data_IF_152260804255
#
_entry.id   IF_152260804255
#
_cell.length_a   1.000
_cell.length_b   1.000
_cell.length_c   1.000
_cell.angle_alpha   90.00
_cell.angle_beta   90.00
_cell.angle_gamma   90.00
#
_symmetry.space_group_name_H-M   'P 1'
#
loop_
_entity.id
_entity.type
_entity.pdbx_description
1 polymer ?
#
# COMPACT_ATOMS: atom_id res chain seq x y z
N UNK A 1 -14.86 -15.90 28.60
CA UNK A 1 -15.20 -16.91 26.56
C UNK A 1 -14.35 -16.12 26.28
N UNK A 2 -13.34 -16.38 25.98
CA UNK A 2 -12.58 -16.62 24.89
C UNK A 2 -13.36 -16.47 23.42
N UNK A 3 -13.16 -15.45 22.38
CA UNK A 3 -13.44 -14.93 21.49
C UNK A 3 -12.84 -16.13 20.50
N UNK A 4 -13.29 -17.48 19.76
CA UNK A 4 -13.40 -18.27 19.12
C UNK A 4 -12.60 -17.40 17.91
N UNK A 5 -11.54 -16.67 17.66
CA UNK A 5 -11.42 -15.56 16.23
C UNK A 5 -11.54 -17.23 15.18
N UNK A 6 -11.87 -16.97 13.99
CA UNK A 6 -11.91 -17.66 12.55
C UNK A 6 -10.37 -17.59 12.89
N UNK A 7 -9.68 -19.11 12.95
CA UNK A 7 -8.24 -18.96 12.22
C UNK A 7 -8.42 -19.17 11.02
N UNK A 8 -7.65 -18.10 9.93
CA UNK A 8 -7.34 -18.05 8.57
C UNK A 8 -6.44 -17.99 8.80
N UNK A 9 -5.80 -17.96 8.86
CA UNK A 9 -3.77 -18.46 9.35
C UNK A 9 -3.68 -19.20 7.73
N UNK A 10 -3.13 -19.06 6.91
CA UNK A 10 -2.60 -19.21 5.99
C UNK A 10 -3.69 -20.14 4.78
N UNK A 11 -5.27 -19.99 5.53
CA UNK A 11 -6.17 -20.39 4.60
C UNK A 11 -6.12 -20.31 3.39
N UNK A 12 -5.51 -19.03 2.92
CA UNK A 12 -6.14 -18.45 2.00
C UNK A 12 -5.03 -17.77 1.21
N UNK A 13 -4.49 -17.91 -0.42
CA UNK A 13 -2.90 -17.39 -1.01
C UNK A 13 -3.59 -16.09 -1.97
N UNK A 14 -2.63 -15.53 -2.35
CA UNK A 14 -2.80 -14.65 -3.71
C UNK A 14 -2.30 -15.71 -4.76
N UNK A 15 -2.96 -16.20 -5.68
CA UNK A 15 -2.57 -16.59 -6.56
C UNK A 15 -2.36 -15.96 -8.10
N UNK A 16 -2.99 -15.19 -8.51
CA UNK A 16 -2.13 -13.89 -9.44
C UNK A 16 -1.98 -12.61 -8.89
N UNK A 17 -1.14 -11.70 -10.00
CA UNK A 17 -0.96 -10.60 -9.93
C UNK A 17 -1.15 -9.59 -11.33
N UNK A 18 -1.51 -8.67 -11.37
CA UNK A 18 -1.63 -7.80 -12.72
C UNK A 18 -1.55 -6.49 -12.36
N UNK A 19 -0.97 -5.80 -13.74
CA UNK A 19 -0.95 -4.32 -13.68
C UNK A 19 -1.29 -4.05 -15.34
N UNK A 20 -1.30 -2.72 -15.15
CA UNK A 20 -1.42 -1.91 -16.56
C UNK A 20 0.05 -1.12 -16.29
N UNK A 21 0.92 -0.84 -17.44
CA UNK A 21 1.82 0.23 -17.51
C UNK A 21 1.48 1.62 -16.58
N UNK A 22 2.14 1.81 -15.45
CA UNK A 22 1.90 3.66 -15.06
C UNK A 22 2.20 4.30 -15.93
N UNK A 23 1.56 5.00 -16.02
CA UNK A 23 2.05 6.76 -16.97
C UNK A 23 1.55 7.99 -16.33
N UNK A 24 1.62 9.10 -16.69
CA UNK A 24 1.49 10.29 -16.87
C UNK A 24 -0.20 10.84 -17.19
N UNK A 25 -0.66 9.89 -18.39
CA UNK A 25 -1.78 10.09 -18.93
C UNK A 25 -2.10 8.27 -19.62
N UNK A 26 -2.99 7.91 -19.24
CA UNK A 26 -3.35 6.50 -19.55
C UNK A 26 -4.07 6.11 -21.16
N UNK A 27 -4.81 8.00 -21.45
CA UNK A 27 -5.93 7.83 -22.06
C UNK A 27 -6.87 7.02 -22.27
N UNK A 28 -7.26 6.42 -21.22
CA UNK A 28 -8.25 5.28 -21.08
C UNK A 28 -9.10 5.64 -20.00
N UNK A 29 -10.37 4.89 -19.54
CA UNK A 29 -11.39 5.34 -18.13
C UNK A 29 -10.82 4.27 -17.18
N UNK A 30 -10.84 4.30 -15.29
CA UNK A 30 -10.59 3.89 -14.70
C UNK A 30 -11.27 2.38 -14.96
N UNK A 31 -12.24 2.24 -15.76
CA UNK A 31 -13.22 1.10 -16.14
C UNK A 31 -12.72 0.12 -16.76
N UNK A 32 -11.62 0.89 -17.89
CA UNK A 32 -10.88 0.15 -18.80
C UNK A 32 -9.89 -0.40 -18.30
N UNK A 33 -8.97 0.13 -17.50
CA UNK A 33 -7.97 0.19 -16.62
C UNK A 33 -8.29 -0.97 -15.61
N UNK A 34 -9.08 -0.84 -14.80
CA UNK A 34 -9.81 -2.10 -13.64
C UNK A 34 -9.73 -3.45 -14.42
N UNK A 35 -10.44 -3.52 -15.74
CA UNK A 35 -10.58 -4.46 -16.47
C UNK A 35 -9.64 -5.01 -17.13
N UNK A 36 -8.59 -4.19 -17.32
CA UNK A 36 -7.18 -4.94 -17.81
C UNK A 36 -6.36 -5.23 -16.86
N UNK A 37 -6.05 -4.99 -15.33
CA UNK A 37 -5.65 -4.72 -15.02
C UNK A 37 -6.05 -6.55 -14.19
N UNK A 38 -7.13 -6.47 -14.03
CA UNK A 38 -8.34 -7.83 -13.51
C UNK A 38 -7.80 -8.85 -14.50
N UNK A 39 -7.70 -8.97 -15.76
CA UNK A 39 -7.76 -9.72 -17.18
C UNK A 39 -6.20 -10.44 -16.91
N UNK A 40 -4.99 -9.47 -16.51
CA UNK A 40 -3.84 -9.42 -16.46
C UNK A 40 -3.69 -10.55 -14.98
N UNK A 41 -4.52 -10.24 -13.92
CA UNK A 41 -3.93 -10.60 -12.93
C UNK A 41 -4.76 -12.26 -13.08
N UNK A 42 -5.98 -12.56 -13.60
CA UNK A 42 -6.40 -13.80 -14.08
C UNK A 42 -5.41 -14.77 -14.92
N UNK A 43 -5.12 -14.24 -15.73
CA UNK A 43 -4.05 -14.83 -16.84
C UNK A 43 -2.65 -15.44 -15.83
N UNK A 44 -2.61 -14.52 -15.59
CA UNK A 44 -1.11 -14.55 -14.35
C UNK A 44 -1.35 -15.83 -13.71
N UNK A 45 -2.74 -16.19 -13.01
CA UNK A 45 -3.42 -17.29 -12.41
C UNK A 45 -3.35 -18.30 -13.21
N UNK A 46 -3.85 -18.48 -14.59
CA UNK A 46 -4.32 -19.27 -15.49
C UNK A 46 -5.49 -19.35 -15.23
N UNK A 47 -6.44 -18.44 -14.66
CA UNK A 47 -7.67 -18.36 -14.52
C UNK A 47 -8.44 -17.44 -15.76
N UNK A 48 -9.97 -17.34 -15.96
CA UNK A 48 -10.59 -16.53 -16.39
C UNK A 48 -11.51 -15.97 -16.13
N UNK A 49 -12.62 -15.48 -16.85
CA UNK A 49 -13.61 -14.24 -15.67
C UNK A 49 -15.02 -15.52 -15.06
N UNK A 50 -14.94 -15.92 -15.72
CA UNK A 50 -15.83 -17.89 -15.32
C UNK A 50 -15.16 -18.55 -14.22
N UNK A 51 -14.55 -18.34 -13.89
CA UNK A 51 -14.13 -18.49 -12.58
C UNK A 51 -13.84 -17.68 -11.24
N UNK A 52 -14.44 -17.06 -11.53
CA UNK A 52 -14.53 -15.70 -10.08
C UNK A 52 -15.56 -15.36 -10.16
N UNK A 53 -16.36 -15.24 -8.79
CA UNK A 53 -17.23 -15.16 -8.22
C UNK A 53 -17.32 -14.07 -6.95
N UNK A 54 -16.42 -13.34 -7.22
CA UNK A 54 -15.76 -12.57 -5.89
C UNK A 54 -15.59 -10.78 -7.09
N UNK A 55 -15.44 -9.97 -6.71
CA UNK A 55 -14.85 -8.37 -6.74
C UNK A 55 -14.25 -7.31 -5.76
N UNK A 56 -14.02 -7.09 -5.58
CA UNK A 56 -13.17 -6.02 -4.45
C UNK A 56 -12.08 -4.90 -4.59
N UNK A 57 -12.71 -3.87 -4.78
CA UNK A 57 -12.19 -2.74 -4.69
C UNK A 57 -12.23 -1.54 -3.92
N UNK A 58 -11.31 -0.60 -3.53
CA UNK A 58 -11.75 0.31 -2.73
C UNK A 58 -11.49 2.07 -3.27
N UNK A 59 -12.00 3.11 -3.08
CA UNK A 59 -12.37 4.19 -4.03
C UNK A 59 -12.79 5.10 -3.10
N UNK A 60 -12.23 6.82 -3.73
CA UNK A 60 -12.71 8.12 -3.27
C UNK A 60 -13.57 8.66 -4.56
N UNK A 61 -14.13 8.05 -5.03
CA UNK A 61 -14.89 8.42 -6.14
C UNK A 61 -13.86 8.62 -7.43
N UNK A 62 -12.87 7.78 -7.17
CA UNK A 62 -11.54 7.87 -8.03
C UNK A 62 -11.26 6.73 -9.08
N UNK A 63 -12.52 5.79 -9.20
CA UNK A 63 -12.34 4.34 -9.23
C UNK A 63 -13.53 3.73 -10.36
N UNK A 64 -13.35 2.81 -10.82
CA UNK A 64 -14.58 1.95 -11.47
C UNK A 64 -15.15 1.31 -10.36
N UNK A 65 -16.58 0.95 -9.65
CA UNK A 65 -16.53 0.05 -8.95
C UNK A 65 -17.11 -1.73 -9.34
N UNK A 66 -17.30 -2.51 -8.85
CA UNK A 66 -17.01 -3.60 -9.09
C UNK A 66 -18.59 -4.36 -10.13
N UNK A 67 -19.42 -3.51 -9.40
CA UNK A 67 -20.87 -3.36 -10.25
C UNK A 67 -20.51 -3.12 -11.86
N UNK A 68 -19.27 -2.35 -11.59
CA UNK A 68 -19.32 -2.06 -13.27
C UNK A 68 -18.35 -2.91 -14.01
N UNK A 69 -17.47 -3.32 -13.63
CA UNK A 69 -16.08 -4.20 -13.83
C UNK A 69 -16.74 -5.76 -14.37
N UNK A 70 -17.26 -5.74 -13.10
CA UNK A 70 -17.93 -7.50 -13.21
C UNK A 70 -18.56 -7.48 -14.69
N UNK A 71 -19.76 -6.82 -14.89
CA UNK A 71 -20.32 -7.25 -16.35
C UNK A 71 -19.37 -6.80 -17.88
N UNK A 72 -18.85 -5.69 -17.61
CA UNK A 72 -17.56 -5.21 -18.68
C UNK A 72 -16.72 -6.50 -18.69
N UNK A 73 -16.41 -7.77 -17.86
CA UNK A 73 -15.80 -8.20 -18.06
C UNK A 73 -16.28 -10.14 -18.35
N UNK A 74 -17.70 -9.76 -18.34
CA UNK A 74 -18.43 -11.21 -18.66
C UNK A 74 -18.85 -11.68 -16.94
N UNK A 75 -18.42 -11.35 -16.23
CA UNK A 75 -18.20 -12.32 -14.87
C UNK A 75 -19.89 -12.18 -14.93
N UNK A 76 -20.58 -13.72 -14.51
CA UNK A 76 -22.13 -13.61 -14.82
C UNK A 76 -22.56 -13.81 -13.19
N UNK A 77 -21.80 -14.63 -12.42
CA UNK A 77 -22.42 -14.87 -10.95
C UNK A 77 -21.59 -14.43 -9.69
N UNK A 78 -21.59 -13.21 -9.36
CA UNK A 78 -20.78 -12.31 -8.89
C UNK A 78 -21.65 -12.56 -7.24
N UNK A 79 -21.21 -13.83 -6.86
CA UNK A 79 -21.67 -13.86 -5.62
C UNK A 79 -21.37 -13.25 -3.96
N UNK A 80 -20.19 -12.39 -4.28
CA UNK A 80 -19.69 -11.57 -3.06
C UNK A 80 -18.79 -10.22 -3.81
N UNK A 81 -19.54 -9.08 -3.79
CA UNK A 81 -18.44 -7.75 -3.86
C UNK A 81 -18.27 -6.96 -2.68
N UNK A 82 -16.92 -6.20 -2.47
CA UNK A 82 -17.13 -5.21 -1.85
C UNK A 82 -16.50 -4.09 -2.73
N UNK A 83 -16.98 -2.56 -2.30
CA UNK A 83 -16.74 -1.44 -2.70
C UNK A 83 -16.54 -0.59 -1.78
N UNK A 84 -15.43 -0.32 -0.84
CA UNK A 84 -15.24 0.24 0.54
C UNK A 84 -14.65 1.63 0.09
N UNK A 85 -15.12 2.41 0.89
CA UNK A 85 -14.58 4.11 0.98
C UNK A 85 -13.57 3.97 1.54
N UNK A 86 -12.53 4.79 0.75
CA UNK A 86 -11.52 4.96 1.46
C UNK A 86 -10.28 4.91 0.40
N UNK A 87 -9.25 5.66 1.06
CA UNK A 87 -7.86 5.67 0.35
C UNK A 87 -7.14 4.78 0.69
N UNK A 88 -5.43 4.85 1.05
CA UNK A 88 -4.85 4.24 0.98
C UNK A 88 -5.17 3.48 2.42
N UNK A 89 -5.38 3.62 3.40
CA UNK A 89 -5.68 3.14 3.99
C UNK A 89 -6.73 2.22 4.35
N UNK A 90 -7.45 1.44 3.10
CA UNK A 90 -8.07 0.32 3.48
C UNK A 90 -7.85 -0.23 2.53
N UNK A 91 -6.80 0.11 1.59
CA UNK A 91 -6.32 -1.03 0.38
C UNK A 91 -6.29 -2.56 1.26
N UNK A 92 -5.34 -2.86 2.09
CA UNK A 92 -4.68 -3.96 2.49
C UNK A 92 -5.95 -5.22 3.06
N UNK A 93 -6.88 -3.78 3.78
CA UNK A 93 -8.18 -4.50 4.45
C UNK A 93 -9.38 -5.08 3.65
N UNK A 94 -9.05 -4.28 2.36
CA UNK A 94 -9.83 -4.78 1.01
C UNK A 94 -9.14 -5.79 0.90
N UNK A 95 -8.16 -6.43 0.39
CA UNK A 95 -7.67 -7.78 0.28
C UNK A 95 -7.59 -9.15 1.88
N UNK A 96 -8.00 -8.20 3.28
CA UNK A 96 -8.00 -8.96 4.40
C UNK A 96 -9.43 -9.58 4.00
N UNK A 97 -9.93 -8.76 3.73
CA UNK A 97 -11.92 -9.10 3.98
C UNK A 97 -12.18 -10.12 2.50
N UNK A 98 -11.62 -9.69 1.34
CA UNK A 98 -11.45 -10.53 0.29
C UNK A 98 -11.02 -12.42 1.06
N UNK A 99 -9.43 -12.25 2.00
CA UNK A 99 -9.27 -13.55 2.12
C UNK A 99 -10.69 -14.18 3.77
N UNK A 100 -11.15 -13.20 4.14
CA UNK A 100 -12.37 -13.74 4.94
C UNK A 100 -13.32 -14.12 4.24
N UNK A 101 -13.97 -13.48 3.16
CA UNK A 101 -15.29 -13.75 2.31
C UNK A 101 -14.44 -15.27 1.92
N UNK A 102 -13.48 -15.68 1.52
CA UNK A 102 -12.86 -17.26 0.96
C UNK A 102 -12.93 -17.88 2.02
N UNK A 103 -11.79 -17.93 3.05
CA UNK A 103 -12.15 -18.83 4.09
C UNK A 103 -13.15 -19.27 4.81
N UNK A 104 -14.27 -18.32 4.66
CA UNK A 104 -15.47 -18.50 5.06
C UNK A 104 -16.46 -19.28 4.17
N UNK A 105 -15.90 -19.28 2.36
CA UNK A 105 -16.60 -19.91 1.98
C UNK A 105 -17.91 -19.03 1.57
N UNK A 106 -18.11 -17.87 1.28
CA UNK A 106 -18.53 -16.98 0.73
C UNK A 106 -18.57 -16.80 -0.53
N UNK A 107 -17.05 -16.96 -0.95
CA UNK A 107 -16.69 -16.40 -2.42
C UNK A 107 -15.56 -17.96 -2.31
N UNK A 108 -15.22 -18.11 -3.39
CA UNK A 108 -14.27 -19.42 -4.18
C UNK A 108 -13.00 -18.35 -4.33
N UNK A 109 -13.09 -17.57 -5.49
CA UNK A 109 -12.01 -17.04 -6.30
C UNK A 109 -12.81 -15.33 -5.81
N UNK A 110 -11.82 -14.37 -5.19
CA UNK A 110 -12.22 -12.75 -5.45
C UNK A 110 -10.97 -12.65 -6.06
N UNK A 111 -11.10 -11.07 -6.93
CA UNK A 111 -10.20 -10.25 -7.52
C UNK A 111 -10.49 -8.93 -6.86
N UNK A 112 -9.55 -8.85 -6.40
CA UNK A 112 -9.22 -7.38 -5.73
C UNK A 112 -8.63 -6.67 -6.85
N UNK A 113 -8.53 -5.38 -6.68
CA UNK A 113 -8.44 -4.44 -7.86
C UNK A 113 -8.14 -2.74 -7.27
N UNK A 114 -7.14 -2.17 -8.09
CA UNK A 114 -7.62 -0.64 -7.80
C UNK A 114 -7.02 0.00 -9.33
N UNK A 115 -7.76 1.06 -9.48
CA UNK A 115 -7.11 1.49 -10.97
C UNK A 115 -7.42 3.03 -10.99
N UNK A 116 -6.74 4.02 -11.17
CA UNK A 116 -6.91 5.55 -10.64
C UNK A 116 -6.20 5.86 -12.31
N UNK A 117 -6.97 7.47 -12.58
CA UNK A 117 -6.36 8.37 -13.28
C UNK A 117 -6.17 9.00 -12.30
N UNK A 118 -5.17 9.06 -11.27
CA UNK A 118 -4.85 10.20 -10.54
C UNK A 118 -3.79 11.64 -11.17
N UNK A 119 -3.34 11.25 -12.23
CA UNK A 119 -2.50 12.56 -12.85
C UNK A 119 -3.23 12.96 -13.70
N UNK A 120 -3.78 12.53 -14.74
CA UNK A 120 -4.72 13.02 -15.89
C UNK A 120 -6.13 13.41 -15.46
N UNK A 121 -6.83 13.01 -14.40
CA UNK A 121 -8.36 13.61 -14.01
C UNK A 121 -8.10 13.50 -12.60
N UNK A 122 -7.78 12.57 -11.44
CA UNK A 122 -8.49 13.12 -10.32
C UNK A 122 -7.22 13.54 -9.37
N UNK A 123 -6.86 14.22 -9.58
CA UNK A 123 -5.39 14.79 -8.52
C UNK A 123 -5.49 15.03 -7.43
N UNK A 124 -4.95 14.16 -6.75
CA UNK A 124 -5.02 14.07 -4.98
C UNK A 124 -4.37 15.17 -4.24
N UNK A 125 -3.28 15.45 -4.73
CA UNK A 125 -2.31 16.99 -4.30
C UNK A 125 -3.00 17.87 -5.00
N UNK A 126 -3.87 18.12 -5.99
CA UNK A 126 -4.00 19.52 -6.84
C UNK A 126 -5.11 20.52 -5.78
N UNK A 127 -4.84 21.46 -5.65
CA UNK A 127 -5.48 23.18 -4.76
C UNK A 127 -6.38 23.40 -5.47
N UNK A 128 -6.95 22.38 -7.07
CA UNK A 128 -7.92 23.37 -7.58
C UNK A 128 -9.41 22.46 -7.57
N UNK A 129 -9.63 21.83 -5.99
CA UNK A 129 -10.61 21.57 -6.13
C UNK A 129 -11.74 22.09 -5.19
N UNK A 130 -13.12 22.30 -5.37
CA UNK A 130 -14.33 22.17 -4.66
C UNK A 130 -13.75 21.05 -3.57
N UNK A 131 -13.95 21.90 -2.41
CA UNK A 131 -13.85 20.94 -1.10
C UNK A 131 -15.31 20.64 -0.57
N UNK A 132 -15.62 19.41 -0.44
CA UNK A 132 -16.75 18.95 0.16
C UNK A 132 -16.74 19.92 1.51
N UNK A 133 -18.34 20.12 1.54
CA UNK A 133 -18.76 20.75 3.00
C UNK A 133 -19.26 20.02 3.62
N UNK A 134 -17.85 19.15 4.51
CA UNK A 134 -17.72 19.10 5.87
C UNK A 134 -17.30 19.48 6.91
N UNK A 135 -17.81 19.62 8.03
CA UNK A 135 -17.29 20.36 9.25
C UNK A 135 -15.97 20.62 9.17
N UNK A 136 -15.35 19.77 9.56
CA UNK A 136 -14.12 19.49 9.34
C UNK A 136 -13.10 20.41 8.35
N UNK A 137 -13.51 19.84 6.85
CA UNK A 137 -12.92 20.89 6.24
C UNK A 137 -13.46 22.42 6.49
N UNK A 138 -14.33 22.62 6.66
CA UNK A 138 -15.17 24.55 6.74
C UNK A 138 -14.06 24.88 7.88
N UNK A 139 -13.43 23.90 8.86
CA UNK A 139 -12.25 24.44 10.60
C UNK A 139 -10.76 24.92 9.67
N UNK A 140 -10.47 24.21 8.35
CA UNK A 140 -9.19 23.75 7.73
C UNK A 140 -8.76 24.74 6.29
N UNK A 141 -10.12 24.65 5.57
CA UNK A 141 -9.51 25.21 4.56
C UNK A 141 -9.71 27.01 3.88
N UNK A 142 -10.17 27.12 5.45
CA UNK A 142 -9.74 29.22 5.55
C UNK A 142 -8.69 29.44 5.49
N UNK A 143 -7.79 28.38 6.55
CA UNK A 143 -6.62 28.59 6.54
C UNK A 143 -5.55 27.77 5.63
N UNK A 144 -6.08 27.40 4.13
CA UNK A 144 -5.07 26.80 3.31
C UNK A 144 -4.66 25.72 3.57
N UNK A 145 -5.08 24.45 4.46
CA UNK A 145 -4.97 23.33 4.89
C UNK A 145 -6.07 22.70 3.73
N UNK A 146 -5.26 22.24 2.45
CA UNK A 146 -6.29 21.70 1.64
C UNK A 146 -5.82 20.00 1.18
N UNK A 147 -4.80 19.58 1.58
CA UNK A 147 -4.36 18.52 0.54
C UNK A 147 -2.96 17.59 1.66
N UNK A 148 -3.13 16.59 1.41
CA UNK A 148 -2.49 15.68 2.58
C UNK A 148 -0.66 16.13 2.84
N UNK A 149 -0.25 16.55 1.97
CA UNK A 149 1.15 16.76 1.64
C UNK A 149 1.29 18.18 3.30
N UNK A 150 -0.13 18.55 3.33
CA UNK A 150 -0.29 20.15 4.96
C UNK A 150 -0.12 19.52 5.95
N UNK A 151 -1.13 17.78 5.61
CA UNK A 151 -1.05 17.34 6.84
C UNK A 151 -0.27 16.47 7.31
N UNK A 152 0.76 15.77 6.44
CA UNK A 152 1.83 15.08 6.59
C UNK A 152 2.91 16.11 7.63
N UNK A 153 3.42 16.91 6.84
CA UNK A 153 4.10 18.04 6.72
C UNK A 153 3.86 18.70 8.39
N UNK A 154 2.97 18.45 9.13
CA UNK A 154 2.69 18.68 10.93
C UNK A 154 3.44 17.83 11.31
N UNK A 155 2.64 16.54 11.15
CA UNK A 155 3.75 15.35 11.71
C UNK A 155 4.73 15.16 11.42
N UNK A 156 5.15 15.17 10.29
CA UNK A 156 6.47 15.47 9.83
C UNK A 156 7.43 16.53 10.99
N UNK A 157 7.14 17.36 11.24
CA UNK A 157 7.58 18.58 11.89
C UNK A 157 7.33 17.68 12.93
N UNK A 158 6.64 17.81 14.02
CA UNK A 158 6.58 16.76 15.62
C UNK A 158 7.40 16.32 15.26
N UNK A 159 7.94 15.08 15.16
CA UNK A 159 8.45 14.22 15.02
C UNK A 159 10.03 14.77 14.92
N UNK A 160 10.36 15.76 13.89
CA UNK A 160 11.48 15.93 14.11
C UNK A 160 12.15 17.34 14.96
N UNK A 161 11.14 17.87 15.52
CA UNK A 161 11.45 18.48 16.78
C UNK A 161 11.47 17.23 17.89
N UNK A 162 10.38 16.32 18.65
CA UNK A 162 10.80 15.22 19.34
C UNK A 162 11.75 14.71 19.06
N UNK A 163 12.33 14.07 18.11
CA UNK A 163 13.70 13.39 17.90
C UNK A 163 14.30 13.39 16.93
N UNK A 164 14.88 14.70 16.86
CA UNK A 164 15.85 15.16 15.79
C UNK A 164 15.89 14.46 14.46
N UNK A 165 14.97 14.00 13.81
CA UNK A 165 14.81 13.66 12.14
C UNK A 165 14.67 14.50 11.84
N UNK A 166 15.53 14.57 10.71
CA UNK A 166 16.38 15.52 9.72
C UNK A 166 15.79 15.26 8.24
N UNK A 167 16.36 16.43 7.10
CA UNK A 167 16.44 16.58 5.99
C UNK A 167 16.40 15.28 5.23
N UNK A 168 18.51 15.35 6.01
CA UNK A 168 18.70 14.23 5.30
C UNK A 168 18.63 12.79 5.30
N UNK A 169 17.79 12.44 6.59
CA UNK A 169 17.25 11.17 6.78
C UNK A 169 16.03 10.79 5.60
N UNK A 170 14.97 11.90 5.75
CA UNK A 170 14.15 12.23 4.46
C UNK A 170 14.97 11.57 2.83
N UNK A 171 15.73 12.26 2.50
CA UNK A 171 16.82 12.40 1.90
C UNK A 171 17.15 11.19 1.15
N UNK A 172 17.93 10.03 2.17
CA UNK A 172 18.19 8.83 2.46
C UNK A 172 17.18 8.16 1.68
N UNK A 173 16.19 7.65 2.61
CA UNK A 173 14.66 7.40 1.83
C UNK A 173 14.71 7.23 0.58
N UNK A 174 14.57 8.81 0.14
CA UNK A 174 14.08 9.24 -1.57
C UNK A 174 15.38 8.39 -2.57
N UNK A 175 16.49 8.09 -2.18
CA UNK A 175 17.60 7.69 -3.05
C UNK A 175 17.72 6.53 -2.74
N UNK A 176 17.15 6.02 -1.73
CA UNK A 176 17.47 4.28 -1.96
C UNK A 176 16.20 3.50 -2.37
N UNK A 177 15.05 4.24 -2.61
CA UNK A 177 13.99 4.03 -3.04
C UNK A 177 14.18 3.83 -4.70
N UNK A 178 14.61 5.45 -4.98
CA UNK A 178 14.86 5.42 -6.44
C UNK A 178 15.99 4.34 -7.21
N UNK A 179 17.14 4.34 -5.60
CA UNK A 179 18.02 3.04 -6.74
C UNK A 179 17.42 1.75 -6.42
N UNK A 180 16.38 1.53 -6.06
CA UNK A 180 15.51 0.13 -6.05
C UNK A 180 14.81 0.35 -7.49
N UNK A 181 13.72 1.54 -8.15
CA UNK A 181 13.33 2.04 -8.82
C UNK A 181 13.97 1.93 -10.17
N UNK A 182 15.14 2.34 -9.93
CA UNK A 182 15.95 1.97 -11.65
C UNK A 182 16.16 0.60 -12.05
N UNK A 183 16.18 -0.86 -11.27
CA UNK A 183 16.06 -2.10 -11.05
C UNK A 183 14.68 -2.38 -11.38
N UNK A 184 13.78 -1.25 -11.68
CA UNK A 184 12.59 -1.86 -11.95
C UNK A 184 11.43 -1.18 -13.59
N UNK A 185 11.59 -2.14 -14.34
CA UNK A 185 11.24 -2.19 -15.55
C UNK A 185 9.70 -1.35 -15.87
N UNK A 186 8.92 -1.31 -14.47
CA UNK A 186 7.83 -0.50 -14.33
C UNK A 186 7.70 1.09 -13.78
N UNK A 187 9.04 1.03 -12.88
CA UNK A 187 8.99 2.38 -12.49
C UNK A 187 8.90 3.45 -13.23
N UNK A 188 8.12 4.56 -13.08
CA UNK A 188 7.89 5.79 -14.33
C UNK A 188 9.40 6.46 -13.97
N UNK A 189 9.96 6.88 -12.50
CA UNK A 189 11.05 7.61 -11.99
C UNK A 189 12.23 6.15 -12.06
N UNK A 190 12.85 6.42 -13.06
CA UNK A 190 14.15 5.35 -13.48
C UNK A 190 15.80 6.16 -13.39
N UNK A 191 15.55 7.23 -13.38
CA UNK A 191 16.95 8.15 -13.21
C UNK A 191 17.10 8.15 -12.10
N UNK A 192 18.66 7.91 -11.46
CA UNK A 192 19.20 7.77 -9.94
C UNK A 192 18.77 9.02 -9.74
N UNK A 193 19.04 9.57 -8.07
CA UNK A 193 19.49 10.57 -7.67
C UNK A 193 20.15 10.47 -6.88
N UNK A 194 20.69 11.92 -6.08
CA UNK A 194 21.69 12.08 -5.40
C UNK A 194 20.93 12.41 -4.19
N UNK A 195 21.48 13.01 -3.09
CA UNK A 195 20.75 13.55 -1.50
C UNK A 195 21.22 15.12 -1.81
N UNK A 196 22.46 15.68 -2.31
CA UNK A 196 22.87 17.10 -3.10
C UNK A 196 21.32 17.22 -4.10
N UNK A 197 20.78 16.14 -5.40
CA UNK A 197 19.43 16.15 -5.81
C UNK A 197 17.96 16.44 -4.85
N UNK A 198 17.93 16.22 -4.11
CA UNK A 198 17.14 15.57 -3.20
C UNK A 198 17.05 16.82 -2.04
N UNK A 199 18.29 17.31 -2.02
CA UNK A 199 18.50 19.06 -1.06
C UNK A 199 18.14 20.52 -1.88
N UNK A 200 18.57 20.21 -3.08
CA UNK A 200 18.02 21.45 -4.20
C UNK A 200 16.38 21.19 -4.77
N UNK A 201 15.92 20.04 -4.47
CA UNK A 201 14.64 19.71 -4.76
C UNK A 201 13.48 20.81 -4.36
N UNK A 202 12.48 21.40 -4.92
CA UNK A 202 11.83 22.46 -4.33
C UNK A 202 10.64 22.10 -3.37
N UNK A 203 10.14 22.79 -2.57
CA UNK A 203 9.34 22.59 -1.10
C UNK A 203 8.15 22.53 -2.14
N UNK A 204 7.34 21.94 -1.43
CA UNK A 204 6.23 21.65 -1.43
C UNK A 204 4.90 21.76 -0.27
N UNK A 205 5.21 20.93 0.62
CA UNK A 205 4.57 21.98 2.48
C UNK A 205 5.68 21.44 3.22
N UNK A 206 6.66 22.40 3.73
CA UNK A 206 7.58 22.60 4.58
C UNK A 206 7.63 21.90 5.73
N UNK A 207 8.27 20.56 6.23
CA UNK A 207 9.57 19.90 5.78
C UNK A 207 9.49 19.05 4.93
N UNK A 208 8.62 19.10 4.10
CA UNK A 208 8.46 18.07 2.36
C UNK A 208 8.64 19.05 1.56
N UNK A 209 10.09 18.25 0.44
CA UNK A 209 10.37 18.61 -0.75
C UNK A 209 9.72 17.95 -2.04
N UNK A 210 10.15 17.83 -3.04
CA UNK A 210 9.15 17.18 -4.14
C UNK A 210 9.65 15.68 -4.24
N UNK A 211 10.58 15.42 -3.46
CA UNK A 211 11.22 14.31 -3.86
C UNK A 211 11.00 13.12 -2.26
N UNK A 212 10.33 14.20 -1.66
CA UNK A 212 9.55 13.70 -0.25
C UNK A 212 7.95 12.91 -0.88
N UNK A 213 7.29 13.46 -1.63
CA UNK A 213 6.23 13.20 -1.97
C UNK A 213 5.89 11.74 -2.76
N UNK A 214 4.95 11.24 -3.14
CA UNK A 214 4.45 10.39 -3.81
C UNK A 214 4.25 10.85 -5.45
N UNK A 215 3.88 10.17 -6.49
CA UNK A 215 3.39 10.47 -7.63
C UNK A 215 2.26 10.29 -7.76
N UNK A 216 1.70 11.33 -8.76
CA UNK A 216 0.39 11.12 -8.73
C UNK A 216 0.22 10.27 -10.18
N UNK A 217 -0.25 9.29 -10.67
CA UNK A 217 -0.36 7.79 -11.69
C UNK A 217 -1.42 7.33 -12.27
N UNK A 218 -1.31 7.51 -13.27
CA UNK A 218 -2.64 7.00 -14.08
C UNK A 218 -1.88 5.62 -14.30
N UNK A 219 -2.68 4.01 -13.34
CA UNK A 219 -2.63 2.84 -13.73
C UNK A 219 -3.88 1.92 -12.90
N UNK A 220 -3.70 0.75 -13.44
CA UNK A 220 -4.25 -0.15 -12.18
C UNK A 220 -3.25 -0.93 -11.57
N UNK A 221 -3.64 -2.11 -10.29
CA UNK A 221 -3.23 -3.39 -10.10
C UNK A 221 -4.23 -4.05 -9.57
N UNK A 222 -4.01 -5.22 -9.41
CA UNK A 222 -5.12 -5.98 -9.25
C UNK A 222 -4.47 -7.95 -8.69
N UNK A 223 -5.12 -8.10 -7.97
CA UNK A 223 -4.75 -9.37 -7.13
C UNK A 223 -5.81 -10.62 -6.96
N UNK A 224 -5.34 -11.86 -7.51
CA UNK A 224 -6.03 -12.85 -7.13
C UNK A 224 -6.39 -13.73 -5.75
N UNK A 225 -6.94 -13.38 -5.19
CA UNK A 225 -7.37 -14.26 -3.29
C UNK A 225 -8.31 -15.42 -4.07
N UNK A 226 -7.47 -16.47 -3.23
CA UNK A 226 -8.26 -18.03 -3.40
C UNK A 226 -8.01 -18.94 -2.48
N UNK A 227 -8.35 -20.43 -2.02
CA UNK A 227 -7.98 -20.93 -1.08
C UNK A 227 -6.66 -21.48 -1.41
N UNK A 228 -5.68 -21.24 -0.16
CA UNK A 228 -4.38 -22.16 -0.37
C UNK A 228 -4.48 -23.01 -0.95
N UNK A 229 -5.25 -23.93 -0.87
CA UNK A 229 -5.47 -25.48 -1.67
C UNK A 229 -5.64 -25.08 -2.95
N UNK A 230 -6.61 -24.61 -3.63
CA UNK A 230 -7.02 -24.39 -4.82
C UNK A 230 -5.88 -23.88 -5.30
N UNK A 231 -5.27 -22.58 -4.94
CA UNK A 231 -4.39 -22.06 -5.14
C UNK A 231 -2.50 -22.88 -5.69
N UNK A 232 -2.83 -23.58 -4.96
CA UNK A 232 -1.80 -24.88 -5.25
C UNK A 232 -1.56 -25.51 -6.63
N UNK A 233 -2.51 -25.42 -7.17
CA UNK A 233 -2.74 -26.03 -8.54
C UNK A 233 -3.14 -25.18 -9.60
N UNK A 234 -2.64 -23.85 -9.32
CA UNK A 234 -2.89 -22.61 -10.40
C UNK A 234 -1.51 -22.56 -10.63
N UNK A 235 -1.43 -21.84 -11.58
CA UNK A 235 -0.28 -21.26 -12.83
C UNK A 235 1.28 -21.11 -12.37
N UNK A 236 0.58 -19.92 -10.94
CA UNK A 236 2.19 -19.71 -9.72
C UNK A 236 1.81 -20.10 -8.30
N UNK A 237 3.11 -19.95 -8.39
CA UNK A 237 3.11 -20.55 -6.60
C UNK A 237 2.50 -19.35 -5.85
N UNK A 238 1.85 -20.35 -5.14
CA UNK A 238 0.97 -19.07 -4.01
C UNK A 238 1.62 -18.80 -3.11
N UNK A 239 0.92 -17.50 -2.34
CA UNK A 239 2.01 -16.79 -1.52
C UNK A 239 0.55 -16.36 -0.54
N UNK A 240 0.57 -17.16 0.76
CA UNK A 240 0.01 -17.77 1.56
C UNK A 240 -0.36 -15.94 2.57
N UNK A 241 -1.81 -15.74 2.85
CA UNK A 241 -1.95 -15.04 3.73
C UNK A 241 -1.92 -15.31 4.99
N UNK A 242 -1.24 -15.11 5.78
CA UNK A 242 -0.63 -15.03 6.72
C UNK A 242 -1.37 -14.57 8.16
N UNK A 243 -1.61 -13.48 7.64
CA UNK A 243 -2.22 -12.32 8.66
C UNK A 243 -2.98 -10.75 7.99
N UNK A 244 -4.21 -10.45 8.54
CA UNK A 244 -4.64 -9.14 7.81
C UNK A 244 -5.36 -8.62 9.53
N UNK A 245 -4.70 -7.26 9.39
CA UNK A 245 -5.34 -6.61 10.24
C UNK A 245 -5.99 -4.96 9.67
N UNK A 246 -6.57 -4.61 10.70
CA UNK A 246 -7.19 -3.38 9.78
C UNK A 246 -8.50 -2.51 10.95
N UNK A 247 -7.67 -1.48 10.77
CA UNK A 247 -8.69 -0.44 12.21
C UNK A 247 -8.11 0.73 12.91
N UNK A 248 -8.47 1.50 13.38
CA UNK A 248 -7.57 2.78 14.01
C UNK A 248 -7.28 2.12 15.26
N UNK A 249 -6.39 3.20 16.15
CA UNK A 249 -6.46 3.42 17.46
C UNK A 249 -7.28 4.46 17.82
N UNK A 250 -7.11 5.05 19.24
CA UNK A 250 -7.55 5.53 20.22
C UNK A 250 -8.04 7.20 19.33
N UNK A 251 -6.85 7.91 18.53
CA UNK A 251 -7.60 8.70 17.95
C UNK A 251 -8.16 8.99 16.55
N UNK A 252 -9.00 7.86 16.35
CA UNK A 252 -10.08 7.86 15.15
C UNK A 252 -10.95 8.55 15.19
N UNK A 253 -10.93 9.49 16.10
CA UNK A 253 -12.33 10.92 16.09
C UNK A 253 -11.45 11.88 16.31
N UNK A 254 -11.56 12.65 14.87
CA UNK A 254 -11.81 14.21 14.58
C UNK A 254 -10.42 14.88 15.24
N UNK A 255 -9.82 14.46 15.47
CA UNK A 255 -8.63 15.34 16.15
C UNK A 255 -7.39 15.17 16.04
N UNK A 256 -6.95 13.79 14.98
CA UNK A 256 -5.33 13.57 15.44
C UNK A 256 -5.15 12.78 15.51
N UNK A 257 -3.81 11.51 16.07
CA UNK A 257 -3.56 11.29 17.42
C UNK A 257 -2.87 12.11 18.51
N UNK A 258 -3.42 11.30 19.86
CA UNK A 258 -3.04 12.23 20.90
C UNK A 258 -1.32 11.98 21.24
N UNK A 259 -0.42 11.73 20.25
CA UNK A 259 0.81 11.35 19.90
C UNK A 259 1.25 12.04 18.50
N UNK A 260 1.24 13.03 18.20
CA UNK A 260 1.16 13.26 16.29
C UNK A 260 2.59 12.55 15.82
N UNK A 261 3.85 11.90 16.74
CA UNK A 261 4.60 11.03 15.92
C UNK A 261 4.31 9.59 16.34
N UNK A 262 3.49 9.09 16.27
CA UNK A 262 2.99 7.75 16.42
C UNK A 262 1.33 7.97 15.65
N UNK A 263 1.24 6.25 14.97
CA UNK A 263 0.27 6.09 14.03
C UNK A 263 -0.46 5.48 14.37
N UNK A 264 -2.17 5.18 13.46
CA UNK A 264 -2.54 3.65 14.12
C UNK A 264 -2.23 2.35 14.06
N UNK A 265 -1.46 2.91 12.86
CA UNK A 265 0.01 1.28 13.41
C UNK A 265 0.52 0.25 14.34
N UNK A 266 0.79 1.50 15.22
CA UNK A 266 1.48 1.00 16.36
C UNK A 266 0.22 0.31 17.58
N UNK A 267 -1.27 0.44 17.54
CA UNK A 267 -1.79 -0.47 17.83
C UNK A 267 -2.37 -1.65 17.10
N UNK A 268 -2.11 -1.42 15.75
CA UNK A 268 -2.31 -2.63 14.73
C UNK A 268 -1.24 -3.70 14.91
N UNK A 269 -0.11 -3.36 14.73
CA UNK A 269 0.94 -4.39 14.60
C UNK A 269 1.07 -5.63 15.78
N UNK A 270 0.71 -5.06 16.90
CA UNK A 270 0.86 -5.97 17.98
C UNK A 270 -0.42 -7.20 17.14
N UNK A 271 -1.28 -6.82 16.93
CA UNK A 271 -2.68 -7.79 16.47
C UNK A 271 -2.16 -8.77 15.37
N UNK A 272 -1.65 -7.88 14.48
CA UNK A 272 -1.29 -8.01 12.89
C UNK A 272 -0.29 -9.91 13.31
N UNK A 273 0.81 -9.42 14.22
CA UNK A 273 1.92 -10.17 14.26
C UNK A 273 1.03 -11.11 15.16
N UNK A 274 0.43 -11.11 15.91
CA UNK A 274 -0.52 -12.12 17.27
C UNK A 274 -0.96 -12.90 16.16
N UNK A 275 -1.59 -12.56 14.94
CA UNK A 275 -2.32 -13.11 13.75
C UNK A 275 -1.36 -13.73 13.47
N UNK A 276 -0.59 -14.15 12.80
CA UNK A 276 0.58 -14.48 12.11
C UNK A 276 1.27 -15.59 12.92
N UNK A 277 1.21 -15.43 14.71
CA UNK A 277 2.37 -15.84 14.82
C UNK A 277 3.99 -15.67 15.00
N UNK A 278 4.27 -14.49 14.61
CA UNK A 278 5.74 -13.86 14.10
C UNK A 278 5.58 -12.56 15.03
N UNK A 279 6.95 -11.69 14.75
CA UNK A 279 7.32 -10.58 15.21
C UNK A 279 8.00 -9.61 13.95
N UNK A 280 8.32 -8.58 14.34
CA UNK A 280 9.23 -7.85 13.12
C UNK A 280 10.41 -8.71 12.85
N UNK A 281 11.19 -9.36 13.78
CA UNK A 281 12.54 -9.60 13.35
C UNK A 281 12.43 -10.67 12.12
N UNK A 282 10.85 -11.82 12.05
CA UNK A 282 10.84 -12.78 11.65
C UNK A 282 10.20 -11.92 9.92
N UNK A 283 10.27 -10.31 9.49
CA UNK A 283 10.20 -10.31 8.13
C UNK A 283 11.46 -9.95 7.65
N UNK A 284 11.22 -10.39 6.43
CA UNK A 284 12.53 -10.67 5.47
C UNK A 284 12.32 -9.30 4.65
N UNK A 285 11.40 -8.89 4.12
CA UNK A 285 11.03 -7.99 3.37
C UNK A 285 10.02 -6.73 3.57
N UNK A 286 10.02 -5.98 3.63
CA UNK A 286 8.64 -4.65 3.83
C UNK A 286 8.25 -3.74 2.73
N UNK A 287 7.05 -3.78 2.55
CA UNK A 287 5.94 -2.95 1.45
C UNK A 287 5.36 -1.78 2.34
N UNK A 288 5.82 -0.59 2.56
CA UNK A 288 5.49 0.43 3.17
C UNK A 288 5.10 1.44 3.01
N UNK A 289 3.81 1.64 3.64
CA UNK A 289 3.15 2.74 2.69
C UNK A 289 3.63 4.44 2.58
N UNK A 290 4.32 4.70 1.34
CA UNK A 290 5.34 5.40 1.05
C UNK A 290 4.35 7.04 0.43
N UNK A 291 3.55 7.39 1.00
CA UNK A 291 3.00 8.56 0.33
C UNK A 291 3.84 9.88 0.31
N UNK A 292 4.90 10.01 1.72
CA UNK A 292 5.82 10.93 1.88
C UNK A 292 6.86 9.53 2.44
N UNK A 293 8.36 10.15 2.31
CA UNK A 293 9.37 10.13 2.84
C UNK A 293 9.18 9.60 4.36
N UNK A 294 8.26 10.63 5.35
CA UNK A 294 8.08 10.44 6.87
C UNK A 294 7.29 9.13 7.10
N UNK A 295 6.34 9.31 6.15
CA UNK A 295 5.30 8.10 6.37
C UNK A 295 5.82 6.71 6.54
N UNK A 296 7.01 6.73 6.02
CA UNK A 296 7.72 5.23 5.94
C UNK A 296 8.53 5.07 7.49
N UNK A 297 9.60 6.55 7.80
CA UNK A 297 9.94 6.36 9.02
C UNK A 297 8.97 6.05 10.37
N UNK A 298 7.85 6.59 10.48
CA UNK A 298 7.23 6.54 11.31
C UNK A 298 6.52 5.39 11.50
N UNK A 299 6.64 4.42 10.41
CA UNK A 299 5.59 3.20 10.59
C UNK A 299 7.04 2.17 10.60
N UNK A 300 8.38 2.33 10.40
CA UNK A 300 9.20 1.68 10.80
C UNK A 300 9.37 1.56 12.28
N UNK A 301 9.11 2.29 12.90
CA UNK A 301 8.85 2.64 14.28
C UNK A 301 7.75 1.92 15.24
N UNK A 302 6.61 2.31 14.44
CA UNK A 302 5.37 1.76 15.09
C UNK A 302 5.17 -0.07 14.31
N UNK A 303 5.71 -0.64 13.21
CA UNK A 303 5.63 -1.89 12.81
C UNK A 303 7.17 -2.67 13.92
N UNK A 304 7.68 -1.61 14.75
CA UNK A 304 9.01 -2.54 15.99
C UNK A 304 10.07 -2.77 14.81
N UNK A 305 10.55 -2.30 13.85
CA UNK A 305 11.68 -2.87 13.27
C UNK A 305 12.93 -1.99 14.01
N UNK A 306 12.89 -0.22 14.52
CA UNK A 306 13.41 0.30 15.50
C UNK A 306 12.81 0.93 16.21
N UNK A 307 13.54 1.44 17.56
CA UNK A 307 12.91 1.81 18.46
C UNK A 307 12.08 3.39 18.23
N UNK A 308 11.04 3.66 18.77
CA UNK A 308 10.61 5.21 18.71
C UNK A 308 11.52 6.18 18.81
N UNK A 309 11.75 7.22 17.60
CA UNK A 309 12.60 8.30 16.97
C UNK A 309 13.72 7.93 16.30
N UNK A 310 14.38 6.27 16.11
CA UNK A 310 15.41 6.03 15.75
C UNK A 310 14.49 5.58 13.93
N UNK A 311 13.71 5.98 13.68
CA UNK A 311 13.28 5.78 12.59
C UNK A 311 14.11 6.36 10.98
N UNK A 312 14.47 7.42 11.47
CA UNK A 312 15.71 8.37 10.83
C UNK A 312 17.06 7.92 10.73
N UNK A 313 17.50 7.68 11.90
CA UNK A 313 18.63 6.85 11.56
C UNK A 313 18.78 5.57 11.24
N UNK A 314 17.84 4.51 11.59
CA UNK A 314 17.66 3.42 10.83
C UNK A 314 18.08 3.31 9.30
N UNK A 315 17.29 4.20 8.65
CA UNK A 315 16.96 4.80 7.10
C UNK A 315 18.65 5.25 7.00
N UNK A 316 18.88 5.83 7.54
CA UNK A 316 20.33 6.56 7.29
C UNK A 316 21.40 5.67 7.08
N UNK A 317 21.36 4.60 8.12
CA UNK A 317 22.47 3.58 8.37
C UNK A 317 22.46 2.60 6.78
N UNK A 318 21.14 2.90 5.90
CA UNK A 318 21.40 1.50 4.76
C UNK A 318 20.50 0.53 5.16
N UNK A 319 20.02 0.17 6.54
CA UNK A 319 18.88 -0.76 6.80
C UNK A 319 18.19 -1.18 5.51
N UNK A 320 17.89 -0.18 5.14
CA UNK A 320 16.41 -0.43 4.86
C UNK A 320 17.05 -0.53 2.92
N UNK A 321 18.09 -0.37 2.37
CA UNK A 321 18.22 -0.64 0.90
C UNK A 321 18.24 -2.45 1.02
N UNK A 322 18.76 -2.40 -0.41
CA UNK A 322 17.79 -4.06 -1.10
C UNK A 322 18.94 -4.81 -0.36
N UNK A 323 20.09 -4.32 -0.12
CA UNK A 323 20.85 -5.23 0.31
C UNK A 323 21.38 -5.05 1.85
N UNK A 324 20.11 -4.44 2.65
CA UNK A 324 20.27 -3.92 4.05
C UNK A 324 19.39 -5.08 4.73
N UNK A 325 19.64 -5.03 6.33
CA UNK A 325 18.76 -5.76 7.42
C UNK A 325 16.94 -6.06 7.12
N UNK A 326 16.66 -5.20 6.43
CA UNK A 326 15.19 -4.83 6.16
C UNK A 326 15.30 -4.05 5.14
N UNK A 327 15.03 -4.88 3.92
CA UNK A 327 15.11 -4.30 2.74
C UNK A 327 13.46 -3.74 2.39
N UNK A 328 13.33 -2.37 2.15
CA UNK A 328 11.84 -1.96 2.18
C UNK A 328 11.62 -1.33 0.72
N UNK A 329 10.48 -1.30 0.15
CA UNK A 329 9.98 -0.96 -1.34
C UNK A 329 10.84 -0.94 -2.06
N UNK A 330 11.08 -2.51 -2.43
CA UNK A 330 12.08 -3.05 -3.35
C UNK A 330 11.76 -2.88 -4.77
N UNK A 331 10.59 -2.30 -5.13
CA UNK A 331 9.88 -1.89 -6.27
C UNK A 331 10.15 -0.53 -6.63
N UNK A 332 10.91 0.29 -5.77
CA UNK A 332 10.79 1.74 -5.34
C UNK A 332 9.84 2.69 -4.84
N UNK A 333 8.77 2.27 -4.56
CA UNK A 333 7.55 2.45 -3.77
C UNK A 333 6.67 3.92 -4.55
N UNK A 334 6.02 4.23 -3.77
CA UNK A 334 5.01 5.54 -4.66
C UNK A 334 5.81 6.45 -4.73
N UNK A 335 6.68 6.73 -4.07
CA UNK A 335 8.20 7.56 -4.56
C UNK A 335 8.62 7.53 -5.89
N UNK A 336 8.77 6.65 -6.59
CA UNK A 336 9.44 6.63 -7.73
C UNK A 336 8.98 5.22 -8.98
N UNK A 337 7.99 4.10 -8.15
CA UNK A 337 7.61 3.15 -8.84
C UNK A 337 6.39 3.82 -9.77
N UNK A 338 5.00 4.13 -9.05
CA UNK A 338 3.57 4.62 -9.43
C UNK A 338 3.12 4.71 -8.41
N UNK A 339 1.71 5.48 -8.26
CA UNK A 339 1.07 5.17 -7.04
C UNK A 339 -0.64 4.80 -7.14
N UNK A 340 -1.15 3.86 -6.68
CA UNK A 340 -2.16 3.10 -6.85
C UNK A 340 -2.90 2.27 -5.89
N UNK A 341 -2.51 3.36 -4.54
CA UNK A 341 -2.98 3.49 -2.92
C UNK A 341 -2.77 1.77 -2.13
N UNK A 342 -1.43 1.17 -2.44
CA UNK A 342 -1.01 0.59 -1.56
C UNK A 342 -1.51 -1.15 -2.59
N UNK A 343 -2.26 -1.51 -3.86
CA UNK A 343 -2.50 -2.34 -4.03
C UNK A 343 -0.99 -2.97 -4.63
N UNK A 344 -0.25 -1.92 -5.42
CA UNK A 344 1.05 -2.42 -5.82
C UNK A 344 2.21 -2.57 -5.27
N UNK A 345 1.92 -2.45 -3.69
CA UNK A 345 3.00 -2.93 -2.59
C UNK A 345 2.23 -4.17 -2.51
N UNK A 346 1.17 -4.67 -2.14
CA UNK A 346 1.08 -6.25 -2.07
C UNK A 346 1.15 -6.76 -2.78
N UNK A 347 1.49 -6.21 -3.84
CA UNK A 347 1.59 -6.92 -5.62
C UNK A 347 3.26 -7.66 -5.89
N UNK A 348 3.92 -6.42 -4.95
CA UNK A 348 5.89 -6.88 -5.06
C UNK A 348 6.09 -7.36 -4.03
N UNK A 349 5.16 -7.33 -3.02
CA UNK A 349 5.35 -8.49 -2.42
C UNK A 349 5.29 -9.88 -2.09
N UNK A 350 4.19 -10.08 -2.96
CA UNK A 350 3.85 -11.70 -3.90
C UNK A 350 5.15 -11.89 -4.72
N UNK A 351 5.55 -10.51 -5.39
CA UNK A 351 6.62 -10.61 -6.62
C UNK A 351 8.35 -11.03 -5.81
N UNK A 352 8.19 -11.05 -4.53
CA UNK A 352 9.30 -11.09 -3.59
C UNK A 352 9.49 -12.54 -2.97
N UNK A 353 8.35 -13.00 -2.88
CA UNK A 353 8.25 -13.77 -2.41
C UNK A 353 7.96 -15.73 -3.56
N UNK A 354 8.02 -15.22 -4.69
CA UNK A 354 7.72 -16.04 -5.53
C UNK A 354 8.77 -15.99 -6.21
N UNK A 355 9.80 -15.27 -5.89
CA UNK A 355 11.02 -15.40 -6.55
C UNK A 355 11.04 -14.44 -8.10
N UNK A 356 10.20 -14.20 -8.08
CA UNK A 356 10.04 -12.89 -9.39
C UNK A 356 10.83 -11.63 -9.35
N UNK A 357 10.94 -11.20 -8.92
CA UNK A 357 11.11 -9.39 -8.64
C UNK A 357 12.43 -9.12 -9.60
N UNK A 358 13.03 -10.14 -10.35
CA UNK A 358 14.25 -10.24 -11.02
C UNK A 358 15.45 -9.49 -10.34
N UNK A 359 15.97 -8.17 -11.16
CA UNK A 359 17.09 -7.43 -10.38
C UNK A 359 16.87 -6.60 -8.90
N UNK A 360 15.68 -6.62 -8.34
CA UNK A 360 15.13 -5.98 -7.38
C UNK A 360 14.93 -7.43 -6.51
N UNK A 361 15.38 -8.66 -6.45
CA UNK A 361 15.22 -10.02 -5.75
C UNK A 361 15.60 -9.34 -4.24
N UNK A 362 15.08 -9.95 -3.25
CA UNK A 362 15.91 -10.47 -2.14
C UNK A 362 16.04 -11.73 -1.82
N UNK A 363 17.14 -12.24 -1.58
CA UNK A 363 17.52 -13.59 -1.65
C UNK A 363 16.62 -14.27 -0.62
N UNK A 364 16.34 -15.50 -0.98
CA UNK A 364 15.35 -16.02 0.47
C UNK A 364 14.25 -16.03 1.35
N UNK A 365 13.60 -14.17 0.63
CA UNK A 365 12.52 -14.24 1.14
C UNK A 365 11.43 -15.08 1.60
N UNK A 366 10.80 -15.40 3.02
CA UNK A 366 9.89 -16.05 3.14
C UNK A 366 8.39 -15.35 3.62
N UNK A 367 8.76 -14.40 4.29
CA UNK A 367 7.88 -13.19 4.82
C UNK A 367 8.40 -11.94 4.58
N UNK A 368 6.41 -11.41 4.23
CA UNK A 368 6.54 -10.18 3.53
C UNK A 368 6.07 -9.33 4.42
N UNK A 369 5.60 -8.39 5.11
CA UNK A 369 4.72 -7.09 5.35
C UNK A 369 4.45 -6.68 4.61
N UNK A 370 3.13 -6.44 4.45
CA UNK A 370 2.56 -4.99 3.27
C UNK A 370 1.68 -4.28 4.42
N UNK A 371 2.25 -2.16 3.83
CA UNK A 371 1.14 -1.84 4.78
C UNK A 371 0.21 -0.85 4.21
N UNK A 372 -0.39 0.01 4.81
CA UNK A 372 -1.37 0.89 3.95
C UNK A 372 -0.90 1.84 4.94
N UNK A 373 -1.72 2.99 4.08
CA UNK A 373 -1.72 4.55 5.00
C UNK A 373 -1.73 4.34 6.32
N UNK A 374 -1.29 4.85 7.12
CA UNK A 374 -0.24 5.05 8.74
C UNK A 374 -1.81 5.61 9.50
N UNK A 375 -3.01 6.30 9.01
CA UNK A 375 -3.91 6.62 9.60
C UNK A 375 -3.69 7.92 10.20
N UNK A 376 -3.24 9.01 9.20
CA UNK A 376 -3.14 10.41 9.60
C UNK A 376 -4.17 11.42 8.61
N UNK A 377 -4.49 10.80 8.15
CA UNK A 377 -5.58 11.39 6.80
C UNK A 377 -6.87 10.46 6.94
N UNK A 378 -7.10 9.46 7.23
CA UNK A 378 -8.47 8.91 7.64
C UNK A 378 -7.85 8.45 8.58
N UNK A 379 -8.49 8.10 10.14
CA UNK A 379 -7.99 7.47 11.30
C UNK A 379 -8.28 5.66 11.54
N UNK A 380 -7.64 5.47 10.43
CA UNK A 380 -7.50 4.14 10.09
C UNK A 380 -6.38 3.68 9.49
N UNK A 381 -5.46 2.48 9.72
CA UNK A 381 -5.01 1.87 8.60
C UNK A 381 -5.13 0.18 8.95
N UNK A 382 -4.69 -0.18 7.64
CA UNK A 382 -4.30 -1.59 7.35
C UNK A 382 -3.04 -2.29 6.91
N UNK A 383 -2.84 -3.36 7.21
CA UNK A 383 -1.70 -4.06 6.86
C UNK A 383 -2.11 -6.16 6.72
N UNK A 384 -1.17 -6.38 5.90
CA UNK A 384 -0.74 -7.94 5.71
C UNK A 384 0.63 -8.24 6.09
N UNK A 385 0.43 -9.60 6.49
CA UNK A 385 1.56 -10.61 6.59
C UNK A 385 1.11 -11.70 5.75
N UNK A 386 2.38 -11.61 4.22
CA UNK A 386 2.15 -12.80 3.35
C UNK A 386 3.63 -13.77 3.94
N UNK A 387 3.59 -14.95 3.29
CA UNK A 387 4.54 -15.84 3.20
C UNK A 387 3.90 -16.73 1.86
N UNK A 388 5.67 -17.00 1.34
CA UNK A 388 5.94 -18.40 1.17
C UNK A 388 5.32 -19.35 1.07
N UNK A 389 4.59 -20.43 0.33
CA UNK A 389 3.89 -21.78 1.08
C UNK A 389 4.69 -22.99 0.99
#
# INVERSE_FOLDING_TARGET
MAKRLLDFRDRTAVAGVGYTPFTKNSGVSTLTLACRAVMAALDDAGLGPGDVDGLATHRVGDSAPPTLVGPALGIRDLSWHLDQFGGGSVSHAVVGQAALAVAAGVAETVVCYRAINARSEFRMGGTGRGLPASPEVQYQAPYGFFAPPQQYAMYARAHMLKYGTTAEHFGRLAVTQRANAVKNPRALMRAPITLDDYLASRWIAEPFRLLDCCLETDGACALVVTTAERARDLRRPPVLVSAAAWGGGESHLSGGPADPATTAAAALAPRLYGQAGLGPRDVDVAQIYDCFTYSVIVQLEDYGFCPKGEGGPYVASGATALDGELPVNTHGGFLSEGYVHGMNHVAEAVSQLRGDAGDRQVPGAEVALSTAQPGYVLPATSALILRRD
#
